data_IF_987221269390
#
_entry.id   IF_987221269390
#
_cell.length_a   1.000
_cell.length_b   1.000
_cell.length_c   1.000
_cell.angle_alpha   90.00
_cell.angle_beta   90.00
_cell.angle_gamma   90.00
#
_symmetry.space_group_name_H-M   'P 1'
#
loop_
_entity.id
_entity.type
_entity.pdbx_description
1 polymer ?
#
# COMPACT_ATOMS: atom_id res chain seq x y z
N UNK A 1 20.55 54.21 -43.58
CA UNK A 1 18.99 54.66 -42.56
C UNK A 1 19.10 53.53 -41.02
N UNK A 2 19.91 54.00 -40.20
CA UNK A 2 19.66 54.45 -39.36
C UNK A 2 18.35 54.24 -38.64
N UNK A 3 18.87 53.31 -36.83
CA UNK A 3 19.70 53.94 -35.78
C UNK A 3 19.09 53.03 -34.85
N UNK A 4 20.32 52.83 -33.36
CA UNK A 4 19.87 52.42 -32.15
C UNK A 4 18.83 52.83 -31.73
N UNK A 5 18.40 52.02 -30.49
CA UNK A 5 18.37 52.28 -29.03
C UNK A 5 18.09 50.98 -27.72
N UNK A 6 18.62 50.54 -27.29
CA UNK A 6 18.79 50.74 -25.51
C UNK A 6 17.33 49.95 -24.55
N UNK A 7 17.88 49.49 -24.30
CA UNK A 7 17.19 49.06 -22.35
C UNK A 7 17.59 50.13 -21.58
N UNK A 8 16.94 50.22 -20.43
CA UNK A 8 15.91 49.57 -19.14
C UNK A 8 15.39 50.11 -18.36
N UNK A 9 14.64 49.44 -17.29
CA UNK A 9 14.88 49.98 -15.97
C UNK A 9 12.97 50.47 -15.53
N UNK A 10 12.23 49.84 -14.33
CA UNK A 10 12.32 50.02 -13.12
C UNK A 10 11.53 48.81 -12.04
N UNK A 11 12.11 48.38 -11.25
CA UNK A 11 12.29 48.57 -9.43
C UNK A 11 10.77 48.58 -9.08
N UNK A 12 11.39 47.49 -7.92
CA UNK A 12 10.40 47.76 -7.08
C UNK A 12 10.44 46.61 -5.84
N UNK A 13 11.32 46.01 -4.92
CA UNK A 13 11.33 45.64 -3.94
C UNK A 13 9.76 45.75 -2.34
N UNK A 14 9.61 45.19 -1.97
CA UNK A 14 10.29 44.13 -0.28
C UNK A 14 9.81 43.52 -0.06
N UNK A 15 9.93 42.32 0.47
CA UNK A 15 10.28 41.81 1.52
C UNK A 15 9.00 41.16 2.41
N UNK A 16 8.66 40.11 3.04
CA UNK A 16 7.60 39.35 3.93
C UNK A 16 8.05 38.25 4.27
N UNK A 17 8.89 37.49 5.19
CA UNK A 17 8.95 36.73 6.69
C UNK A 17 9.30 35.18 6.09
N UNK A 18 10.39 34.69 7.00
CA UNK A 18 10.13 33.55 7.09
C UNK A 18 8.73 32.84 7.69
N UNK A 19 8.43 31.47 7.24
CA UNK A 19 8.16 30.43 8.24
C UNK A 19 8.14 29.03 7.80
N UNK A 20 9.17 28.58 8.01
CA UNK A 20 9.09 27.21 8.10
C UNK A 20 7.98 26.52 8.33
N UNK A 21 6.87 25.83 7.60
CA UNK A 21 6.31 24.68 8.01
C UNK A 21 6.55 23.06 7.42
N UNK A 22 6.87 22.22 8.38
CA UNK A 22 6.93 21.03 8.11
C UNK A 22 5.63 20.84 8.13
N UNK A 23 5.34 20.44 6.54
CA UNK A 23 4.09 19.41 6.62
C UNK A 23 4.45 18.33 6.47
N UNK A 24 4.67 17.82 7.63
CA UNK A 24 4.68 15.87 7.99
C UNK A 24 2.82 15.87 8.23
N UNK A 25 2.41 15.50 7.12
CA UNK A 25 1.01 14.91 7.42
C UNK A 25 0.18 14.03 5.84
N UNK A 26 1.12 12.77 5.90
CA UNK A 26 0.40 11.90 5.09
C UNK A 26 -0.98 11.69 5.42
N UNK A 27 -1.74 12.06 4.44
CA UNK A 27 -2.98 11.55 4.27
C UNK A 27 -3.12 10.91 2.71
N UNK A 28 -3.00 9.60 2.36
CA UNK A 28 -3.96 8.72 1.78
C UNK A 28 -5.14 9.01 2.31
N UNK A 29 -6.77 9.67 1.41
CA UNK A 29 -7.66 9.14 1.81
C UNK A 29 -7.91 7.44 1.89
N UNK A 30 -8.19 6.73 2.79
CA UNK A 30 -9.00 5.68 3.07
C UNK A 30 -10.30 5.84 1.94
N UNK A 31 -10.22 5.03 1.32
CA UNK A 31 -11.47 5.05 -0.23
C UNK A 31 -12.47 4.66 0.88
N UNK A 32 -13.58 5.44 0.68
CA UNK A 32 -14.94 5.86 1.13
C UNK A 32 -15.89 6.05 -0.58
N UNK A 33 -15.23 4.84 -1.40
CA UNK A 33 -16.10 5.06 -2.39
C UNK A 33 -17.14 4.75 -2.52
N UNK A 34 -18.11 5.20 -2.19
CA UNK A 34 -19.45 5.21 -1.99
C UNK A 34 -20.26 5.27 -3.88
N UNK A 35 -20.33 3.87 -4.06
CA UNK A 35 -21.34 3.84 -5.42
C UNK A 35 -22.21 2.82 -5.13
N UNK A 36 -23.36 3.21 -5.31
CA UNK A 36 -24.78 2.72 -4.40
C UNK A 36 -25.40 1.33 -4.89
N UNK A 37 -25.44 0.67 -3.70
CA UNK A 37 -26.33 -0.25 -3.35
C UNK A 37 -26.23 -0.51 -1.92
N UNK A 38 -27.17 -0.04 -1.00
CA UNK A 38 -27.05 0.37 0.15
C UNK A 38 -25.96 -0.87 0.96
N UNK A 39 -25.30 -0.02 1.62
CA UNK A 39 -24.56 -0.51 3.13
C UNK A 39 -23.89 -1.31 3.43
N UNK A 40 -23.38 -2.55 2.44
CA UNK A 40 -22.38 -3.22 2.64
C UNK A 40 -21.20 -3.40 1.88
N UNK A 41 -20.26 -2.89 2.65
CA UNK A 41 -18.77 -2.66 2.22
C UNK A 41 -18.54 -4.46 1.85
N UNK A 42 -18.14 -4.56 0.90
CA UNK A 42 -17.74 -5.69 0.31
C UNK A 42 -16.45 -6.37 0.79
N UNK A 43 -16.39 -7.45 1.23
CA UNK A 43 -15.20 -8.09 2.42
C UNK A 43 -14.32 -8.84 1.35
N UNK A 44 -13.71 -8.45 0.72
CA UNK A 44 -12.35 -9.93 0.66
C UNK A 44 -12.54 -11.41 1.22
N UNK A 45 -12.43 -11.76 2.49
CA UNK A 45 -13.07 -12.67 2.90
C UNK A 45 -14.29 -13.38 2.48
N UNK A 46 -15.67 -12.51 2.44
CA UNK A 46 -17.02 -12.74 1.78
C UNK A 46 -16.77 -13.79 0.42
N UNK A 47 -15.44 -13.60 -0.38
CA UNK A 47 -14.92 -13.59 -1.43
C UNK A 47 -13.67 -15.11 -1.45
N UNK A 48 -13.57 -15.61 -0.48
CA UNK A 48 -12.49 -16.49 -0.40
C UNK A 48 -13.15 -18.06 0.14
N UNK A 49 -12.85 -18.96 -0.21
CA UNK A 49 -13.37 -20.37 0.40
C UNK A 49 -12.61 -20.81 1.19
N UNK A 50 -12.85 -21.52 2.10
CA UNK A 50 -11.68 -22.00 3.18
C UNK A 50 -10.70 -23.30 2.67
N UNK A 51 -9.72 -23.49 3.19
CA UNK A 51 -8.37 -24.62 2.94
C UNK A 51 -7.80 -23.77 1.87
N UNK A 52 -6.38 -24.12 1.43
CA UNK A 52 -5.22 -24.07 0.48
C UNK A 52 -5.63 -24.28 -0.76
N UNK A 53 -6.29 -25.66 -0.98
CA UNK A 53 -6.73 -25.90 -2.11
C UNK A 53 -7.87 -24.84 -2.76
N UNK A 54 -8.16 -24.11 -1.90
CA UNK A 54 -9.75 -23.33 -2.10
C UNK A 54 -9.01 -21.81 -2.99
N UNK A 55 -7.37 -21.56 -2.63
CA UNK A 55 -7.04 -20.21 -2.95
C UNK A 55 -7.62 -19.88 -4.44
N UNK A 56 -7.89 -18.40 -4.15
CA UNK A 56 -8.09 -17.64 -4.89
C UNK A 56 -7.47 -16.78 -5.68
N UNK A 57 -6.69 -16.65 -6.95
CA UNK A 57 -5.46 -15.94 -7.14
C UNK A 57 -6.21 -14.37 -7.21
N UNK A 58 -5.01 -13.24 -7.11
CA UNK A 58 -5.22 -12.13 -7.21
C UNK A 58 -5.74 -11.35 -8.22
N UNK A 59 -5.99 -12.11 -9.35
CA UNK A 59 -6.27 -11.74 -10.55
C UNK A 59 -7.66 -11.48 -10.94
N UNK A 60 -8.62 -12.90 -10.17
CA UNK A 60 -9.61 -13.05 -10.01
C UNK A 60 -10.69 -11.97 -9.28
N UNK A 61 -9.84 -11.86 -7.73
CA UNK A 61 -10.23 -10.93 -7.12
C UNK A 61 -10.39 -9.36 -7.39
N UNK A 62 -9.19 -8.94 -8.22
CA UNK A 62 -9.15 -7.88 -8.89
C UNK A 62 -10.94 -7.56 -9.90
N UNK A 63 -10.86 -8.96 -10.57
CA UNK A 63 -11.96 -8.45 -11.46
C UNK A 63 -13.81 -8.95 -10.90
N UNK A 64 -13.88 -9.39 -9.27
CA UNK A 64 -14.77 -9.71 -8.60
C UNK A 64 -15.40 -8.44 -7.81
N UNK A 65 -14.28 -7.56 -7.45
CA UNK A 65 -13.69 -5.90 -6.38
C UNK A 65 -13.77 -5.23 -7.62
N UNK A 66 -13.75 -4.66 -8.53
CA UNK A 66 -13.45 -4.12 -9.79
C UNK A 66 -12.56 -2.84 -9.13
N UNK A 67 -12.03 -3.26 -8.78
CA UNK A 67 -10.38 -2.67 -8.06
C UNK A 67 -9.02 -3.28 -8.52
N UNK A 68 -8.18 -2.49 -8.59
CA UNK A 68 -6.45 -2.71 -8.90
C UNK A 68 -5.72 -3.14 -7.90
N UNK A 69 -4.98 -4.33 -7.95
CA UNK A 69 -4.19 -5.10 -7.14
C UNK A 69 -3.65 -4.16 -5.83
N UNK A 70 -3.53 -3.18 -5.86
CA UNK A 70 -2.75 -2.61 -4.75
C UNK A 70 -4.27 -2.51 -3.66
N UNK A 71 -5.06 -2.29 -4.46
CA UNK A 71 -6.47 -1.91 -3.08
C UNK A 71 -6.68 -3.30 -2.83
N UNK A 72 -6.67 -4.22 -3.54
CA UNK A 72 -7.15 -5.57 -3.18
C UNK A 72 -6.83 -6.06 -1.99
N UNK A 73 -4.78 -5.85 -2.06
CA UNK A 73 -4.28 -6.11 -1.17
C UNK A 73 -4.33 -4.87 0.38
N UNK A 74 -4.37 -4.18 0.00
CA UNK A 74 -4.75 -3.40 1.16
C UNK A 74 -6.14 -3.85 2.14
N UNK A 75 -7.07 -3.92 1.41
CA UNK A 75 -8.10 -4.25 1.90
C UNK A 75 -8.18 -5.67 2.59
N UNK A 76 -7.24 -6.92 1.94
CA UNK A 76 -6.74 -8.15 2.78
C UNK A 76 -6.14 -7.44 4.26
N UNK A 77 -5.23 -6.67 4.29
CA UNK A 77 -4.11 -6.35 5.22
C UNK A 77 -5.21 -5.48 6.45
N UNK A 78 -6.08 -4.74 5.96
CA UNK A 78 -7.22 -4.10 7.15
C UNK A 78 -8.07 -5.69 7.66
N UNK A 79 -8.46 -6.34 6.70
CA UNK A 79 -9.10 -7.77 7.32
C UNK A 79 -8.22 -7.94 8.33
N UNK A 80 -6.82 -8.39 7.89
CA UNK A 80 -5.82 -9.12 8.60
C UNK A 80 -5.80 -8.46 9.74
N UNK A 81 -5.61 -7.60 10.04
CA UNK A 81 -5.74 -6.37 11.45
C UNK A 81 -6.78 -6.57 12.01
N UNK A 82 -7.88 -6.66 11.37
CA UNK A 82 -9.06 -6.65 12.48
C UNK A 82 -9.58 -7.84 12.67
N UNK A 83 -8.90 -8.67 12.08
CA UNK A 83 -8.64 -10.18 13.09
C UNK A 83 -9.44 -11.51 12.29
N UNK A 84 -9.63 -10.88 10.68
CA UNK A 84 -9.71 -11.87 9.73
C UNK A 84 -8.92 -12.87 9.50
N UNK A 85 -8.11 -14.14 9.43
CA UNK A 85 -7.14 -14.57 9.34
C UNK A 85 -7.22 -15.38 8.09
N UNK A 86 -6.94 -13.99 6.62
CA UNK A 86 -6.69 -14.62 5.44
C UNK A 86 -5.18 -14.95 5.44
N UNK A 87 -5.00 -16.11 4.47
CA UNK A 87 -3.31 -16.66 4.57
C UNK A 87 -3.44 -16.30 2.80
N UNK A 88 -2.03 -16.34 2.59
CA UNK A 88 -1.43 -16.55 1.15
C UNK A 88 -0.34 -17.13 0.93
N UNK A 89 0.11 -18.09 0.35
CA UNK A 89 1.12 -18.66 -0.22
C UNK A 89 2.18 -18.37 -1.18
N UNK A 90 1.67 -17.28 -1.82
CA UNK A 90 2.05 -16.56 -3.01
C UNK A 90 2.23 -17.34 -4.03
N UNK A 91 1.71 -18.13 -4.12
CA UNK A 91 1.74 -19.54 -5.25
C UNK A 91 0.22 -19.34 -6.37
N UNK A 92 -0.34 -19.56 -5.24
CA UNK A 92 -2.21 -20.20 -5.39
C UNK A 92 -3.21 -19.09 -5.11
N UNK A 93 -2.82 -18.31 -4.44
CA UNK A 93 -3.50 -16.52 -4.06
C UNK A 93 -3.92 -16.84 -2.50
N UNK A 94 -5.25 -16.21 -2.43
CA UNK A 94 -5.93 -16.03 -1.26
C UNK A 94 -6.69 -16.79 -0.81
N UNK A 95 -6.81 -17.27 0.60
CA UNK A 95 -7.49 -18.08 1.13
C UNK A 95 -8.22 -17.96 2.39
N UNK A 96 -9.01 -18.51 3.44
CA UNK A 96 -9.76 -18.73 4.58
C UNK A 96 -8.45 -20.52 5.15
N UNK A 97 -8.18 -20.33 6.25
CA UNK A 97 -7.42 -21.39 6.68
C UNK A 97 -8.58 -21.94 7.10
N UNK A 98 -8.64 -23.75 6.30
CA UNK A 98 -9.69 -24.63 6.60
C UNK A 98 -8.72 -25.27 8.13
N UNK A 99 -7.71 -25.12 8.59
CA UNK A 99 -7.27 -25.66 9.83
C UNK A 99 -6.14 -24.94 10.42
N UNK A 100 -5.78 -25.17 11.74
CA UNK A 100 -4.97 -24.48 12.49
C UNK A 100 -3.70 -24.51 11.98
N UNK A 101 -2.99 -26.06 11.61
CA UNK A 101 -2.00 -25.86 10.59
C UNK A 101 -1.81 -24.79 9.31
N UNK A 102 -3.06 -24.84 8.56
CA UNK A 102 -2.38 -23.62 7.54
C UNK A 102 -2.41 -22.50 7.84
N UNK A 103 -3.14 -21.95 9.00
CA UNK A 103 -2.82 -20.77 9.89
C UNK A 103 -1.86 -20.29 10.65
N UNK A 104 -1.00 -21.49 11.16
CA UNK A 104 0.00 -21.11 12.11
C UNK A 104 1.11 -21.47 10.88
N UNK A 105 0.95 -22.37 9.40
CA UNK A 105 1.72 -22.20 8.51
C UNK A 105 2.15 -20.61 7.92
N UNK A 106 0.67 -20.04 7.54
CA UNK A 106 0.63 -18.57 7.18
C UNK A 106 1.27 -17.79 7.75
N UNK A 107 1.28 -17.96 9.22
CA UNK A 107 1.91 -17.10 10.16
C UNK A 107 3.60 -16.96 10.22
N UNK A 108 3.86 -18.55 10.39
CA UNK A 108 5.22 -18.68 9.93
C UNK A 108 5.58 -18.20 9.12
N UNK A 109 5.30 -18.25 7.92
CA UNK A 109 5.80 -17.58 6.05
C UNK A 109 6.02 -16.13 6.71
N UNK A 110 4.98 -15.56 7.03
CA UNK A 110 4.74 -14.05 7.44
C UNK A 110 5.69 -13.50 8.34
N UNK A 111 6.17 -14.59 9.33
CA UNK A 111 7.52 -14.32 10.37
C UNK A 111 8.80 -14.35 9.75
N UNK A 112 8.97 -15.39 9.21
CA UNK A 112 10.20 -15.61 8.33
C UNK A 112 10.42 -14.47 7.04
N UNK A 113 9.31 -14.58 6.28
CA UNK A 113 9.87 -12.97 5.11
C UNK A 113 9.63 -11.63 5.87
N UNK A 114 9.33 -11.68 7.44
CA UNK A 114 9.61 -10.12 8.08
C UNK A 114 11.27 -9.84 8.26
N UNK A 115 11.63 -10.83 8.79
CA UNK A 115 13.40 -11.37 9.28
C UNK A 115 13.71 -11.51 8.48
N UNK A 116 13.78 -11.60 6.87
CA UNK A 116 14.54 -10.87 5.62
C UNK A 116 14.03 -10.27 5.18
N UNK A 117 13.14 -9.36 5.47
CA UNK A 117 13.23 -7.76 5.26
C UNK A 117 14.08 -7.50 6.61
N UNK A 118 14.00 -7.47 7.73
CA UNK A 118 15.29 -6.85 8.55
C UNK A 118 16.72 -7.14 8.01
N UNK A 119 17.21 -8.61 8.32
CA UNK A 119 18.40 -8.76 6.94
C UNK A 119 18.69 -7.90 6.18
N UNK A 120 17.90 -7.87 5.39
CA UNK A 120 17.74 -6.75 4.21
C UNK A 120 18.40 -5.40 4.50
N UNK A 121 17.58 -4.97 5.35
CA UNK A 121 17.53 -3.51 5.87
C UNK A 121 18.48 -3.38 6.67
N UNK A 122 19.48 -4.44 7.41
CA UNK A 122 20.74 -3.74 7.57
C UNK A 122 21.80 -4.32 7.18
N UNK A 123 21.84 -4.75 5.63
CA UNK A 123 22.71 -5.13 5.32
C UNK A 123 23.19 -3.92 4.75
N UNK A 124 21.98 -3.11 3.78
CA UNK A 124 21.76 -2.01 2.93
C UNK A 124 22.02 -0.82 4.33
N UNK A 125 21.78 -0.77 5.83
CA UNK A 125 22.70 0.57 6.62
C UNK A 125 24.35 -0.23 6.44
N UNK A 126 24.69 -1.01 6.73
CA UNK A 126 26.23 -1.52 6.75
C UNK A 126 26.97 -1.48 5.59
N UNK A 127 26.54 -1.15 4.39
CA UNK A 127 26.69 -1.07 2.99
C UNK A 127 26.90 0.59 2.91
N UNK A 128 26.26 1.26 3.82
CA UNK A 128 26.41 2.73 3.43
C UNK A 128 27.80 3.04 4.49
N UNK A 129 28.36 2.44 5.36
CA UNK A 129 29.17 2.73 6.55
C UNK A 129 30.33 2.79 6.10
N UNK A 130 30.96 1.89 4.82
CA UNK A 130 32.00 2.30 4.29
C UNK A 130 33.02 3.12 3.04
N UNK A 131 32.33 4.16 3.54
CA UNK A 131 33.23 5.56 2.84
C UNK A 131 33.45 6.48 3.86
#
# INVERSE_FOLDING_TARGET
>A
MTTKEKAPTSAATLTGAATEMTACRASIPVFNCTTETAGRQWKVSDLLNRGRENAVPLRHLKKLLGVDGRTVRLMIERERRSGTPICADNLTGYYLPGSEDEKAACVRSMRHRAGEIMRTARAIEEAAALD
#
